data_IF_119630737040
#
_entry.id   IF_119630737040
#
_cell.length_a   1.000
_cell.length_b   1.000
_cell.length_c   1.000
_cell.angle_alpha   90.00
_cell.angle_beta   90.00
_cell.angle_gamma   90.00
#
_symmetry.space_group_name_H-M   'P 1'
#
loop_
_entity.id
_entity.type
_entity.pdbx_description
1 polymer ?
#
# COMPACT_ATOMS: atom_id res chain seq x y z
N UNK A 1 -7.81 16.32 -0.44
CA UNK A 1 -7.86 14.94 1.13
C UNK A 1 -6.72 15.01 1.37
N UNK A 2 -6.88 15.23 2.62
CA UNK A 2 -5.59 15.09 3.52
C UNK A 2 -6.30 14.57 5.30
N UNK A 3 -4.95 14.68 5.78
CA UNK A 3 -5.28 14.29 7.48
C UNK A 3 -5.32 12.67 7.41
N UNK A 4 -5.06 11.99 6.47
CA UNK A 4 -4.88 10.37 6.66
C UNK A 4 -3.59 10.17 7.22
N UNK A 5 -3.09 8.94 7.77
CA UNK A 5 -2.29 8.29 8.75
C UNK A 5 -1.09 7.79 7.75
N UNK A 6 -2.03 7.02 6.42
CA UNK A 6 -0.88 6.70 5.42
C UNK A 6 -0.54 5.51 5.92
N UNK A 7 1.02 5.20 5.47
CA UNK A 7 2.18 3.98 6.18
C UNK A 7 2.79 2.99 4.99
N UNK A 8 3.42 2.44 5.65
CA UNK A 8 4.00 1.25 4.57
C UNK A 8 3.41 0.30 3.69
N UNK A 9 3.09 0.39 2.61
CA UNK A 9 1.89 -0.22 1.67
C UNK A 9 2.14 -2.04 2.15
N UNK A 10 2.92 -2.74 2.95
CA UNK A 10 2.75 -3.65 2.97
C UNK A 10 2.65 -4.11 4.44
N UNK A 11 4.04 -4.05 5.42
CA UNK A 11 3.84 -4.07 6.82
C UNK A 11 2.16 -3.41 7.24
N UNK A 12 1.47 -2.39 7.40
CA UNK A 12 0.32 -1.28 7.57
C UNK A 12 -0.78 -1.55 6.67
N UNK A 13 -0.55 -2.02 5.63
CA UNK A 13 -1.51 -2.51 4.61
C UNK A 13 -3.57 -3.02 5.47
N UNK A 14 -2.76 -3.73 6.52
CA UNK A 14 -3.52 -4.81 7.32
C UNK A 14 -4.54 -3.48 8.42
N UNK A 15 -4.02 -2.36 8.60
CA UNK A 15 -4.33 -1.55 9.55
C UNK A 15 -5.75 -0.75 9.20
N UNK A 16 -6.65 -1.05 7.99
CA UNK A 16 -7.63 -0.24 7.37
C UNK A 16 -7.78 0.72 7.09
N UNK A 17 -6.70 0.95 6.47
CA UNK A 17 -6.27 2.81 6.18
C UNK A 17 -6.63 3.49 5.04
N UNK A 18 -7.35 4.19 4.78
CA UNK A 18 -7.50 5.19 3.97
C UNK A 18 -6.47 5.27 2.84
N UNK A 19 -7.13 5.45 1.48
CA UNK A 19 -6.06 5.85 0.62
C UNK A 19 -6.79 7.13 -0.17
N UNK A 20 -5.55 7.87 0.20
CA UNK A 20 -6.19 9.71 -0.34
C UNK A 20 -6.96 9.39 -1.67
N UNK A 21 -6.04 8.93 -2.75
CA UNK A 21 -6.74 9.03 -4.05
C UNK A 21 -8.02 8.41 -4.22
N UNK A 22 -7.89 7.58 -3.77
CA UNK A 22 -9.20 6.59 -3.88
C UNK A 22 -10.37 7.56 -3.32
N UNK A 23 -9.91 7.83 -1.99
CA UNK A 23 -10.93 8.71 -1.57
C UNK A 23 -11.87 10.13 -2.55
N UNK A 24 -10.54 10.56 -2.81
CA UNK A 24 -10.87 11.97 -3.94
C UNK A 24 -11.45 11.39 -5.22
N UNK A 25 -11.32 10.22 -5.90
CA UNK A 25 -11.65 9.73 -6.73
C UNK A 25 -13.47 9.45 -6.65
N UNK A 26 -13.74 9.15 -4.87
CA UNK A 26 -14.75 8.89 -4.80
C UNK A 26 -15.66 10.44 -4.49
N UNK A 27 -15.45 11.38 -4.02
CA UNK A 27 -15.54 12.57 -3.91
C UNK A 27 -15.74 13.39 -5.25
N UNK A 28 -15.19 13.41 -6.05
CA UNK A 28 -14.98 13.63 -6.86
C UNK A 28 -16.13 12.90 -8.01
N UNK A 29 -16.34 12.18 -8.12
CA UNK A 29 -17.69 11.06 -8.77
C UNK A 29 -18.97 11.57 -8.00
N UNK A 30 -19.06 11.82 -6.84
CA UNK A 30 -20.28 12.11 -6.12
C UNK A 30 -20.78 13.35 -6.24
N UNK A 31 -19.34 14.53 -6.25
CA UNK A 31 -19.62 15.74 -6.78
C UNK A 31 -20.58 16.41 -8.08
N UNK A 32 -20.32 15.43 -9.25
CA UNK A 32 -21.37 15.22 -9.94
C UNK A 32 -22.75 15.49 -10.09
N UNK A 33 -23.60 15.20 -8.83
CA UNK A 33 -24.72 15.69 -8.60
C UNK A 33 -24.91 17.12 -7.88
N UNK A 34 -23.82 17.43 -7.43
CA UNK A 34 -23.57 19.24 -6.74
C UNK A 34 -23.28 19.91 -7.92
N UNK A 35 -23.47 19.90 -9.50
CA UNK A 35 -22.62 20.70 -10.16
C UNK A 35 -22.19 20.28 -11.73
N UNK A 36 -21.55 20.44 -12.52
CA UNK A 36 -21.03 20.56 -13.66
C UNK A 36 -19.44 20.84 -13.40
N UNK A 37 -18.88 19.94 -13.84
CA UNK A 37 -16.83 20.33 -13.58
C UNK A 37 -16.12 20.28 -14.23
N UNK A 38 -15.36 20.30 -14.72
CA UNK A 38 -14.42 19.82 -15.53
C UNK A 38 -12.90 19.63 -14.69
N UNK A 39 -11.96 18.61 -14.86
CA UNK A 39 -10.63 18.51 -14.05
C UNK A 39 -9.80 18.68 -15.07
N UNK A 40 -8.74 19.98 -14.20
CA UNK A 40 -7.89 20.45 -14.63
C UNK A 40 -6.69 19.98 -14.35
N UNK A 41 -6.22 19.36 -12.62
CA UNK A 41 -4.90 18.78 -12.34
C UNK A 41 -6.00 17.74 -11.18
N UNK A 42 -4.71 15.95 -11.05
CA UNK A 42 -5.55 15.59 -10.18
C UNK A 42 -3.75 15.14 -9.68
N UNK A 43 -3.33 14.96 -8.50
CA UNK A 43 -2.42 14.40 -8.11
C UNK A 43 -2.93 13.79 -6.45
N UNK A 44 -1.90 12.36 -6.31
CA UNK A 44 -1.98 12.05 -4.49
C UNK A 44 -1.04 10.51 -4.76
N UNK A 45 -0.32 11.15 -3.36
CA UNK A 45 0.78 10.10 -2.93
C UNK A 45 2.06 10.65 -3.86
N UNK A 46 2.75 10.04 -2.81
CA UNK A 46 4.41 10.50 -3.07
C UNK A 46 5.25 8.71 -3.22
N UNK A 47 4.88 8.28 -3.06
CA UNK A 47 5.91 6.85 -3.38
C UNK A 47 4.82 5.32 -3.40
N UNK A 48 5.12 4.44 -4.21
CA UNK A 48 4.46 3.58 -4.88
C UNK A 48 4.06 2.64 -3.86
N UNK A 49 5.33 2.60 -2.34
CA UNK A 49 5.18 1.51 -1.33
C UNK A 49 4.85 2.30 -0.24
N UNK A 50 4.00 3.50 -0.65
CA UNK A 50 3.43 4.08 0.82
C UNK A 50 2.00 4.46 0.59
N UNK A 51 0.95 4.25 1.38
CA UNK A 51 -0.57 4.34 1.94
C UNK A 51 -0.62 5.84 1.25
N UNK A 52 -0.99 6.69 0.37
CA UNK A 52 -1.79 7.93 0.24
C UNK A 52 -2.01 8.71 1.05
N UNK A 53 -1.33 9.60 1.77
CA UNK A 53 -1.83 10.82 3.00
C UNK A 53 -2.67 11.63 2.23
N UNK A 54 -2.26 12.25 1.31
CA UNK A 54 -2.70 13.21 0.85
C UNK A 54 -3.19 13.40 -0.55
N UNK A 55 -3.90 13.93 -1.49
CA UNK A 55 -4.66 13.54 -3.08
C UNK A 55 -5.15 15.10 -3.34
N UNK A 56 -5.10 15.44 -4.11
CA UNK A 56 -5.35 17.19 -4.94
C UNK A 56 -6.14 16.91 -5.50
N UNK A 57 -7.43 17.71 -5.90
CA UNK A 57 -7.60 18.10 -7.67
C UNK A 57 -7.87 19.30 -7.80
N UNK A 58 -7.58 20.17 -9.37
CA UNK A 58 -8.18 21.22 -9.18
C UNK A 58 -9.52 21.21 -10.51
N UNK A 59 -10.37 21.72 -10.30
CA UNK A 59 -11.86 21.65 -10.77
C UNK A 59 -12.05 23.05 -11.68
N UNK A 60 -12.15 23.15 -12.50
CA UNK A 60 -12.83 24.35 -13.42
C UNK A 60 -14.50 23.97 -13.38
N UNK A 61 -15.16 25.04 -12.64
CA UNK A 61 -16.67 24.98 -12.58
C UNK A 61 -17.16 26.32 -12.53
N UNK A 62 -19.16 26.40 -12.84
CA UNK A 62 -19.54 27.74 -12.18
C UNK A 62 -19.44 27.78 -10.87
N UNK A 63 -19.64 29.22 -10.22
CA UNK A 63 -19.48 30.01 -9.25
C UNK A 63 -20.94 29.02 -8.18
N UNK A 64 -21.64 28.90 -8.15
CA UNK A 64 -23.05 28.19 -7.50
C UNK A 64 -23.03 26.56 -7.33
N UNK A 65 -22.23 25.67 -8.39
CA UNK A 65 -21.50 24.36 -8.43
C UNK A 65 -20.25 24.13 -7.37
N UNK A 66 -19.61 25.19 -7.55
CA UNK A 66 -18.38 24.92 -6.86
C UNK A 66 -18.34 25.58 -5.35
N UNK A 67 -19.74 26.77 -4.64
CA UNK A 67 -20.11 26.39 -3.25
C UNK A 67 -20.87 25.13 -3.25
N UNK A 68 -21.80 24.40 -3.88
CA UNK A 68 -22.41 23.26 -3.73
C UNK A 68 -21.41 22.38 -3.25
N UNK A 69 -20.61 22.22 -4.08
CA UNK A 69 -19.01 21.13 -3.81
C UNK A 69 -18.56 21.29 -2.59
N UNK A 70 -17.84 22.85 -2.07
CA UNK A 70 -17.51 22.79 -0.88
C UNK A 70 -18.17 23.32 0.33
N UNK A 71 -19.94 22.88 0.39
CA UNK A 71 -20.36 22.12 1.34
C UNK A 71 -20.69 20.99 1.45
N UNK A 72 -20.88 20.47 0.26
CA UNK A 72 -20.83 18.73 0.34
C UNK A 72 -19.51 18.24 0.72
N UNK A 73 -18.23 18.90 0.90
CA UNK A 73 -17.48 18.50 1.00
C UNK A 73 -17.30 18.44 2.88
N UNK A 74 -18.07 19.13 3.37
CA UNK A 74 -17.83 18.65 5.28
C UNK A 74 -19.09 17.68 5.06
N UNK A 75 -19.93 17.69 4.33
CA UNK A 75 -20.70 16.27 5.02
C UNK A 75 -19.76 14.94 4.59
N UNK A 76 -19.44 15.27 3.51
CA UNK A 76 -18.35 13.87 2.92
C UNK A 76 -17.36 13.46 4.17
N UNK A 77 -17.13 14.57 4.60
CA UNK A 77 -16.05 14.40 5.24
C UNK A 77 -16.80 13.83 6.57
N UNK A 78 -18.06 14.69 7.09
CA UNK A 78 -18.28 13.58 8.17
C UNK A 78 -18.84 12.59 8.02
N UNK A 79 -19.26 11.92 7.00
CA UNK A 79 -19.31 10.41 6.41
C UNK A 79 -18.26 9.84 6.43
N UNK A 80 -17.17 10.16 6.04
CA UNK A 80 -15.58 9.32 6.25
C UNK A 80 -14.94 9.25 7.48
N UNK A 81 -15.49 10.10 8.37
CA UNK A 81 -14.81 10.06 9.78
C UNK A 81 -15.30 9.22 10.34
N UNK A 82 -16.57 8.70 9.88
CA UNK A 82 -17.93 7.37 10.46
C UNK A 82 -17.56 6.25 9.91
N UNK A 83 -17.12 6.62 8.50
CA UNK A 83 -16.78 5.18 8.27
C UNK A 83 -15.32 4.64 8.31
N UNK A 84 -14.48 6.10 8.46
CA UNK A 84 -13.20 5.30 8.61
C UNK A 84 -12.87 5.74 10.62
N UNK A 85 -13.75 4.87 11.15
CA UNK A 85 -13.24 5.69 12.80
C UNK A 85 -12.97 4.14 13.15
N UNK A 86 -11.86 4.73 14.09
CA UNK A 86 -10.62 3.55 14.73
C UNK A 86 -9.62 3.92 13.67
N UNK A 87 -9.65 4.21 12.68
CA UNK A 87 -8.23 3.13 11.65
C UNK A 87 -8.23 4.90 11.05
N UNK A 88 -9.13 5.83 10.03
CA UNK A 88 -8.20 7.01 9.54
C UNK A 88 -9.52 8.64 10.27
N UNK A 89 -8.99 8.68 11.17
CA UNK A 89 -10.10 9.26 11.86
C UNK A 89 -9.75 11.01 11.91
N UNK A 90 -8.96 11.37 11.06
CA UNK A 90 -8.20 12.42 10.86
C UNK A 90 -9.00 13.16 9.25
N UNK A 91 -9.32 11.93 8.67
CA UNK A 91 -9.82 11.75 7.12
C UNK A 91 -10.02 13.82 7.60
N UNK A 92 -9.81 14.36 6.04
CA UNK A 92 -10.59 15.65 6.01
C UNK A 92 -10.95 16.13 4.30
N UNK A 93 -11.45 15.84 3.76
CA UNK A 93 -11.73 16.68 2.57
C UNK A 93 -12.31 18.31 2.75
N UNK A 94 -11.92 19.22 1.83
CA UNK A 94 -11.97 20.66 1.59
C UNK A 94 -11.78 20.71 -0.07
N UNK A 95 -12.88 21.68 -0.19
CA UNK A 95 -12.82 22.42 -1.85
C UNK A 95 -12.97 24.07 -1.58
N UNK A 96 -12.34 24.27 -2.16
CA UNK A 96 -11.68 25.86 -1.72
C UNK A 96 -11.80 26.93 -2.79
N UNK A 97 -12.80 27.74 -3.04
CA UNK A 97 -12.23 28.82 -4.68
C UNK A 97 -11.06 28.80 -4.59
N UNK A 98 -10.70 28.44 -6.02
CA UNK A 98 -9.12 29.54 -6.40
C UNK A 98 -9.55 30.82 -7.44
N UNK A 99 -10.45 31.44 -7.39
CA UNK A 99 -11.02 32.64 -8.17
C UNK A 99 -11.22 31.90 -9.57
N UNK A 100 -11.61 33.15 -10.68
CA UNK A 100 -11.75 32.60 -12.02
C UNK A 100 -10.30 32.28 -12.84
N UNK A 101 -10.29 31.07 -13.91
CA UNK A 101 -9.12 31.27 -14.94
C UNK A 101 -9.23 30.54 -15.27
N UNK A 102 -8.71 30.48 -16.48
CA UNK A 102 -8.66 29.44 -17.81
C UNK A 102 -7.45 28.69 -17.82
N UNK A 103 -7.82 26.82 -17.44
CA UNK A 103 -6.82 26.47 -17.36
C UNK A 103 -7.19 25.25 -18.74
N UNK A 104 -6.16 24.31 -19.01
CA UNK A 104 -6.56 22.78 -20.11
C UNK A 104 -7.51 22.37 -19.23
N UNK A 105 -8.44 21.65 -19.74
CA UNK A 105 -9.20 20.37 -18.51
C UNK A 105 -9.36 18.97 -19.34
N UNK A 106 -9.70 17.86 -18.91
CA UNK A 106 -10.21 16.67 -19.18
C UNK A 106 -11.30 16.99 -20.50
N UNK A 107 -11.13 15.97 -21.45
CA UNK A 107 -12.48 16.05 -22.27
C UNK A 107 -13.00 15.33 -21.43
N UNK A 108 -14.36 15.23 -21.50
CA UNK A 108 -15.58 14.89 -20.60
C UNK A 108 -15.33 13.02 -20.70
N UNK A 109 -15.11 12.57 -21.77
CA UNK A 109 -14.59 11.20 -22.07
C UNK A 109 -13.49 10.65 -20.83
N UNK A 110 -12.42 11.24 -21.38
CA UNK A 110 -11.47 10.68 -20.52
C UNK A 110 -11.55 11.29 -18.95
N UNK A 111 -12.38 12.18 -18.55
CA UNK A 111 -12.57 12.32 -17.01
C UNK A 111 -13.18 10.78 -16.30
N UNK A 112 -14.32 10.27 -17.46
CA UNK A 112 -15.14 9.12 -17.15
C UNK A 112 -14.13 8.28 -16.57
N UNK A 113 -13.47 8.09 -17.69
CA UNK A 113 -12.14 6.88 -17.83
C UNK A 113 -10.93 6.99 -16.84
N UNK A 114 -11.07 8.00 -16.39
CA UNK A 114 -9.68 8.38 -14.85
C UNK A 114 -10.64 8.05 -13.59
N UNK A 115 -12.05 8.61 -13.21
CA UNK A 115 -12.96 8.08 -12.42
C UNK A 115 -13.16 6.97 -12.49
N UNK A 116 -13.39 6.19 -13.85
CA UNK A 116 -13.64 4.59 -13.64
C UNK A 116 -12.24 3.89 -13.36
N UNK A 117 -11.29 4.46 -13.28
CA UNK A 117 -9.82 3.84 -13.50
C UNK A 117 -9.91 3.57 -11.86
N UNK A 118 -9.55 4.89 -11.53
CA UNK A 118 -9.71 4.96 -9.84
C UNK A 118 -10.52 4.53 -8.76
N UNK A 119 -11.63 4.37 -8.97
CA UNK A 119 -12.48 3.96 -8.42
C UNK A 119 -12.49 2.21 -8.63
N UNK A 120 -12.23 1.87 -9.49
CA UNK A 120 -12.20 0.23 -9.92
C UNK A 120 -10.80 -0.22 -9.83
N UNK A 121 -9.89 0.43 -9.63
CA UNK A 121 -8.50 -0.44 -9.25
C UNK A 121 -8.20 -0.80 -8.08
N UNK A 122 -8.01 -2.64 -8.02
CA UNK A 122 -7.84 -2.94 -7.28
C UNK A 122 -7.18 -2.23 -5.61
N UNK A 123 -7.13 -2.13 -4.19
CA UNK A 123 -6.74 -1.44 -3.44
C UNK A 123 -7.15 -1.73 -2.42
N UNK A 124 -5.80 -2.04 -1.29
CA UNK A 124 -5.87 -2.53 -0.24
C UNK A 124 -6.34 -4.18 0.03
N UNK A 125 -6.01 -4.70 0.64
CA UNK A 125 -5.94 -6.30 0.84
C UNK A 125 -7.21 -7.21 -0.60
N UNK A 126 -6.45 -7.97 -0.91
CA UNK A 126 -7.15 -8.55 -2.06
C UNK A 126 -8.03 -10.23 -1.72
N UNK A 127 -7.13 -10.45 -0.42
CA UNK A 127 -6.95 -12.27 -0.31
C UNK A 127 -6.17 -12.05 1.19
N UNK A 128 -6.51 -12.80 2.27
CA UNK A 128 -5.71 -13.33 3.34
C UNK A 128 -5.53 -15.02 3.59
N UNK A 129 -4.11 -14.75 3.84
CA UNK A 129 -3.85 -16.71 3.96
C UNK A 129 -4.82 -17.01 4.94
N UNK A 130 -4.97 -18.56 4.12
CA UNK A 130 -6.22 -19.26 4.47
C UNK A 130 -5.71 -20.29 5.71
N UNK A 131 -4.06 -20.22 6.14
CA UNK A 131 -3.84 -21.38 7.24
C UNK A 131 -2.74 -20.51 7.93
N UNK A 132 -1.97 -19.02 7.84
CA UNK A 132 -1.88 -18.70 8.57
C UNK A 132 -3.00 -17.06 9.42
N UNK A 133 -3.64 -16.88 10.41
CA UNK A 133 -4.49 -16.21 10.55
C UNK A 133 -3.61 -15.18 10.59
N UNK A 134 -4.76 -14.10 10.54
CA UNK A 134 -4.51 -12.38 10.63
C UNK A 134 -3.54 -12.07 9.18
N UNK A 135 -2.73 -13.06 8.60
CA UNK A 135 -1.56 -12.66 8.04
C UNK A 135 -2.68 -12.40 6.14
N UNK A 136 -1.90 -11.35 5.67
CA UNK A 136 -2.58 -10.67 4.28
C UNK A 136 -1.73 -11.69 3.14
N UNK A 137 -1.98 -12.64 2.69
CA UNK A 137 -1.40 -13.21 1.25
C UNK A 137 -1.46 -12.29 0.15
N UNK A 138 -2.43 -11.56 -0.17
CA UNK A 138 -2.35 -10.40 -1.43
C UNK A 138 -2.95 -9.16 -1.50
N UNK A 139 -2.05 -7.79 -1.41
CA UNK A 139 -2.42 -6.90 -1.60
C UNK A 139 -2.02 -5.88 -3.05
N UNK A 140 -2.61 -4.57 -2.87
CA UNK A 140 -1.75 -3.66 -3.63
C UNK A 140 -2.51 -2.10 -3.48
N UNK A 141 -1.68 -1.16 -3.57
CA UNK A 141 -1.58 -0.04 -2.78
C UNK A 141 -1.26 0.97 -4.34
N UNK A 142 -2.13 1.80 -4.54
CA UNK A 142 -1.96 2.49 -5.89
C UNK A 142 -1.31 4.03 -5.22
N UNK A 143 0.07 3.99 -4.72
CA UNK A 143 0.51 4.55 -3.97
C UNK A 143 0.94 6.09 -4.23
N UNK A 144 0.94 6.21 -6.38
CA UNK A 144 1.28 7.52 -6.85
C UNK A 144 0.26 7.44 -7.86
N UNK A 145 -0.29 8.81 -7.97
CA UNK A 145 -1.37 9.07 -8.76
C UNK A 145 -0.77 10.72 -9.21
N UNK A 146 -0.86 10.79 -10.29
CA UNK A 146 -0.38 12.45 -11.55
C UNK A 146 -1.00 12.42 -12.82
N UNK A 147 -1.58 13.38 -13.27
CA UNK A 147 -2.33 13.84 -14.33
C UNK A 147 -1.28 15.00 -15.18
N UNK A 148 -0.84 14.30 -15.94
CA UNK A 148 0.29 15.18 -16.48
C UNK A 148 -0.93 15.62 -18.19
N UNK A 149 -0.51 16.55 -18.88
CA UNK A 149 -1.16 17.06 -20.54
C UNK A 149 -1.37 15.25 -20.84
N UNK A 150 -0.64 14.55 -21.31
CA UNK A 150 -0.77 13.31 -22.13
C UNK A 150 -1.11 12.32 -21.52
N UNK A 151 -1.16 11.86 -20.03
CA UNK A 151 -2.03 10.62 -19.59
C UNK A 151 -2.32 10.83 -17.93
N UNK A 152 -3.29 10.52 -17.46
CA UNK A 152 -3.14 9.65 -16.07
C UNK A 152 -2.23 8.88 -15.82
N UNK A 153 -0.82 9.21 -15.20
CA UNK A 153 -0.12 8.41 -14.71
C UNK A 153 -0.69 7.76 -12.99
N UNK A 154 -0.12 6.53 -13.19
CA UNK A 154 -0.11 5.56 -11.82
C UNK A 154 0.68 4.63 -11.28
N UNK A 155 1.24 4.67 -10.23
CA UNK A 155 2.18 3.78 -9.59
C UNK A 155 1.80 3.03 -8.82
N UNK A 156 2.03 1.83 -8.93
CA UNK A 156 1.19 0.89 -7.43
C UNK A 156 2.21 -0.13 -7.08
N UNK A 157 2.50 -0.89 -6.14
CA UNK A 157 2.90 -1.60 -5.25
C UNK A 157 1.86 -2.74 -4.78
N UNK A 158 2.04 -4.30 -6.05
CA UNK A 158 1.39 -5.51 -5.64
C UNK A 158 2.29 -6.24 -5.11
N UNK A 159 1.60 -6.55 -3.82
CA UNK A 159 2.65 -7.85 -3.24
C UNK A 159 1.50 -9.34 -3.12
N UNK A 160 2.25 -10.11 -3.18
CA UNK A 160 1.49 -11.66 -2.66
C UNK A 160 2.66 -12.38 -2.25
N UNK A 161 2.11 -13.26 -0.89
CA UNK A 161 3.27 -14.45 -0.62
C UNK A 161 3.01 -15.45 -1.22
N UNK A 162 1.93 -15.87 -2.63
CA UNK A 162 1.86 -16.17 -3.29
C UNK A 162 1.94 -16.25 -4.96
N UNK A 163 3.10 -16.64 -5.73
CA UNK A 163 3.81 -16.11 -6.88
C UNK A 163 2.34 -16.20 -7.89
N UNK A 164 1.54 -16.71 -8.18
CA UNK A 164 0.19 -17.41 -8.88
C UNK A 164 -0.87 -15.85 -8.74
N UNK A 165 -1.15 -15.95 -7.58
CA UNK A 165 -1.80 -14.92 -6.98
C UNK A 165 -1.30 -13.22 -7.06
N UNK A 166 -0.09 -13.36 -7.32
CA UNK A 166 0.64 -12.19 -7.24
C UNK A 166 0.23 -11.68 -8.97
N UNK A 167 0.56 -12.69 -9.78
CA UNK A 167 0.59 -12.54 -11.08
C UNK A 167 -1.03 -12.10 -11.86
N UNK A 168 -1.66 -13.12 -11.20
CA UNK A 168 -3.08 -12.90 -11.76
C UNK A 168 -3.92 -11.33 -11.31
N UNK A 169 -3.43 -10.40 -9.71
CA UNK A 169 -3.15 -9.28 -9.43
C UNK A 169 -3.16 -8.45 -10.64
N UNK A 170 -1.73 -8.60 -10.64
CA UNK A 170 -1.10 -7.96 -12.03
C UNK A 170 -1.52 -7.81 -13.22
N UNK A 171 -2.05 -8.94 -13.79
CA UNK A 171 -2.95 -9.11 -15.07
C UNK A 171 -4.57 -8.47 -14.87
N UNK A 172 -5.09 -8.61 -13.83
CA UNK A 172 -6.53 -7.86 -13.62
C UNK A 172 -6.15 -6.13 -13.76
N UNK A 173 -5.18 -5.67 -12.98
CA UNK A 173 -4.98 -4.51 -13.20
C UNK A 173 -4.03 -3.84 -14.80
N UNK A 174 -3.12 -4.82 -15.54
CA UNK A 174 -3.43 -4.74 -17.12
C UNK A 174 -4.41 -4.32 -17.48
N UNK A 175 -4.96 -5.58 -17.63
CA UNK A 175 -6.44 -5.53 -18.29
C UNK A 175 -6.99 -4.39 -18.07
N UNK A 176 -7.28 -4.21 -16.75
CA UNK A 176 -8.19 -2.41 -16.55
C UNK A 176 -7.93 -1.56 -17.33
N UNK A 177 -6.17 -1.61 -17.15
CA UNK A 177 -5.57 -0.41 -17.81
C UNK A 177 -5.44 -0.21 -19.52
N UNK A 178 -5.43 -1.21 -20.16
CA UNK A 178 -5.38 -1.86 -21.64
C UNK A 178 -6.93 -1.72 -22.29
N UNK A 179 -7.80 -2.14 -21.24
CA UNK A 179 -9.71 -1.79 -21.82
C UNK A 179 -9.34 -0.34 -21.69
N UNK A 180 -9.04 0.32 -20.61
CA UNK A 180 -9.43 1.87 -21.17
C UNK A 180 -8.84 3.09 -22.26
N UNK A 181 -7.97 2.07 -22.86
CA UNK A 181 -6.64 2.42 -23.53
C UNK A 181 -5.80 3.15 -22.98
N UNK A 182 -4.64 2.78 -21.81
CA UNK A 182 -3.29 3.34 -21.31
C UNK A 182 -2.83 1.94 -21.52
N UNK A 183 -1.44 2.18 -21.14
CA UNK A 183 -0.65 1.00 -21.03
C UNK A 183 -0.35 0.71 -19.86
N UNK A 184 0.65 -0.71 -19.61
CA UNK A 184 0.59 -1.66 -18.28
C UNK A 184 2.48 -2.33 -18.41
N UNK A 185 3.15 -1.46 -17.16
CA UNK A 185 4.23 -1.86 -17.28
C UNK A 185 4.43 -2.34 -15.95
N UNK A 186 5.59 -3.45 -15.88
CA UNK A 186 6.06 -4.17 -14.41
C UNK A 186 7.49 -4.37 -14.48
N UNK A 187 7.73 -3.19 -13.71
CA UNK A 187 9.04 -3.24 -13.07
C UNK A 187 9.62 -3.77 -11.46
N UNK A 188 10.89 -3.90 -11.33
CA UNK A 188 11.23 -4.16 -10.00
C UNK A 188 10.22 -5.75 -9.04
N UNK A 189 9.92 -6.62 -10.26
CA UNK A 189 9.45 -7.58 -9.84
C UNK A 189 10.57 -8.28 -9.34
N UNK A 190 10.00 -9.13 -8.18
CA UNK A 190 10.86 -10.14 -6.92
C UNK A 190 10.19 -11.61 -7.02
N UNK A 191 10.96 -12.44 -6.91
CA UNK A 191 9.67 -13.70 -6.58
C UNK A 191 9.32 -13.54 -4.36
N UNK A 192 7.99 -13.70 -4.57
CA UNK A 192 7.44 -14.57 -3.36
C UNK A 192 8.66 -15.75 -2.54
N UNK A 193 8.75 -15.29 -1.20
CA UNK A 193 9.00 -16.19 -0.35
C UNK A 193 7.99 -17.23 0.49
N UNK A 194 7.77 -18.11 -0.17
CA UNK A 194 6.79 -18.90 0.42
C UNK A 194 6.98 -19.79 1.68
N UNK A 195 6.04 -19.15 2.50
CA UNK A 195 6.37 -19.73 3.84
C UNK A 195 6.22 -21.68 3.85
N UNK A 196 7.44 -22.07 4.44
CA UNK A 196 7.85 -23.86 4.32
C UNK A 196 7.24 -23.85 5.80
N UNK A 197 6.30 -25.15 5.44
CA UNK A 197 5.60 -25.53 6.45
C UNK A 197 6.10 -26.68 7.68
N UNK A 198 7.44 -27.59 6.79
CA UNK A 198 8.41 -28.32 7.30
C UNK A 198 9.86 -27.84 6.89
N UNK A 199 10.38 -26.70 7.87
CA UNK A 199 11.55 -26.60 8.08
C UNK A 199 12.18 -27.06 8.78
N UNK A 200 13.53 -27.51 8.79
CA UNK A 200 14.66 -28.31 9.88
C UNK A 200 14.96 -27.18 10.50
N UNK A 201 15.49 -25.69 9.98
CA UNK A 201 16.26 -24.98 10.21
C UNK A 201 15.95 -24.24 11.46
N UNK A 202 14.06 -23.79 10.92
CA UNK A 202 13.43 -23.42 12.28
C UNK A 202 13.48 -23.88 12.84
N UNK A 203 13.10 -25.48 13.17
CA UNK A 203 12.72 -26.38 14.07
C UNK A 203 13.99 -26.13 15.45
N UNK A 204 15.66 -26.00 14.80
CA UNK A 204 16.50 -25.86 15.37
C UNK A 204 16.43 -24.55 16.13
N UNK A 205 16.31 -23.74 15.67
CA UNK A 205 16.83 -22.15 15.59
C UNK A 205 15.34 -21.50 17.10
N UNK A 206 14.17 -22.69 16.98
CA UNK A 206 12.98 -22.18 17.90
C UNK A 206 13.58 -22.76 19.24
N UNK A 207 13.96 -24.08 18.97
CA UNK A 207 14.85 -24.98 20.28
C UNK A 207 15.87 -24.04 20.94
N UNK A 208 16.92 -23.32 20.12
CA UNK A 208 18.20 -22.74 20.29
C UNK A 208 17.68 -21.32 21.50
N UNK A 209 16.70 -20.43 20.74
CA UNK A 209 15.77 -19.70 21.30
C UNK A 209 15.11 -19.95 22.47
N UNK A 210 14.28 -20.78 22.90
CA UNK A 210 13.79 -21.74 23.76
C UNK A 210 15.11 -21.63 25.27
N UNK A 211 16.30 -22.85 24.48
CA UNK A 211 17.12 -22.96 25.45
C UNK A 211 17.78 -21.21 25.98
N UNK A 212 18.19 -20.16 25.57
CA UNK A 212 19.06 -19.25 25.77
C UNK A 212 17.89 -18.57 26.33
N UNK A 213 16.67 -18.14 26.40
CA UNK A 213 15.64 -17.37 26.74
C UNK A 213 14.20 -17.62 27.66
N UNK A 214 14.27 -18.89 27.92
CA UNK A 214 13.28 -19.30 29.20
C UNK A 214 12.20 -19.11 27.93
N UNK A 215 12.28 -18.72 26.86
CA UNK A 215 10.64 -18.64 26.13
C UNK A 215 10.81 -18.91 24.51
N UNK A 216 9.58 -18.83 23.51
CA UNK A 216 9.47 -19.24 22.38
C UNK A 216 9.96 -17.97 21.72
N UNK A 217 10.39 -17.94 20.75
CA UNK A 217 10.27 -16.80 19.65
C UNK A 217 9.28 -16.66 19.42
N UNK A 218 9.29 -15.85 18.36
CA UNK A 218 7.42 -14.98 17.68
C UNK A 218 8.15 -15.79 16.34
N UNK A 219 7.32 -16.85 15.14
CA UNK A 219 7.47 -17.27 14.14
C UNK A 219 6.60 -16.76 13.65
N UNK A 220 7.25 -15.72 12.08
CA UNK A 220 6.13 -14.68 11.96
C UNK A 220 6.30 -14.61 10.58
N UNK A 221 5.81 -14.47 9.89
CA UNK A 221 5.29 -13.96 8.21
C UNK A 221 5.18 -12.63 8.31
N UNK A 222 6.03 -11.81 7.62
CA UNK A 222 5.64 -10.26 7.27
C UNK A 222 5.22 -9.97 5.62
N UNK A 223 4.44 -8.96 5.28
CA UNK A 223 3.86 -8.99 4.11
C UNK A 223 4.66 -8.11 3.75
N UNK A 224 6.06 -8.09 3.49
CA UNK A 224 6.50 -7.49 2.69
C UNK A 224 7.62 -7.78 1.96
N UNK A 225 8.83 -7.28 1.35
CA UNK A 225 9.84 -7.74 0.81
C UNK A 225 11.34 -7.72 1.62
N UNK A 226 11.86 -9.40 0.76
CA UNK A 226 12.92 -9.99 1.86
C UNK A 226 13.95 -10.11 0.75
N UNK A 227 14.76 -10.21 0.44
CA UNK A 227 15.74 -10.72 -0.36
C UNK A 227 15.53 -12.21 -0.36
N UNK A 228 15.52 -12.82 1.10
CA UNK A 228 14.94 -14.21 1.15
C UNK A 228 14.40 -15.01 0.06
N UNK A 229 13.53 -14.25 -0.76
CA UNK A 229 12.57 -14.56 -1.61
C UNK A 229 13.79 -14.63 -3.17
N UNK A 230 14.45 -14.35 -3.22
CA UNK A 230 15.31 -14.69 -4.34
C UNK A 230 16.07 -15.57 -4.30
N UNK A 231 16.75 -15.97 -2.74
CA UNK A 231 17.68 -16.75 -2.94
C UNK A 231 16.83 -18.13 -2.77
N UNK A 232 15.44 -18.25 -2.41
CA UNK A 232 14.59 -19.06 -2.01
C UNK A 232 14.45 -19.66 -3.73
N UNK A 233 13.65 -18.90 -4.72
CA UNK A 233 14.28 -19.08 -5.88
C UNK A 233 15.11 -19.64 -7.00
N UNK A 234 16.20 -19.33 -6.38
CA UNK A 234 17.46 -19.62 -7.01
C UNK A 234 18.51 -20.70 -6.49
N UNK A 235 18.21 -21.01 -5.38
CA UNK A 235 18.68 -22.18 -4.19
C UNK A 235 17.72 -23.03 -4.37
N UNK A 236 17.38 -24.51 -5.14
CA UNK A 236 16.80 -25.23 -4.67
C UNK A 236 16.73 -26.09 -3.45
N UNK A 237 15.41 -26.09 -2.55
CA UNK A 237 15.84 -26.80 -1.34
C UNK A 237 15.96 -26.09 -0.27
N UNK A 238 16.94 -24.97 -0.42
CA UNK A 238 17.29 -23.94 0.35
C UNK A 238 16.03 -23.91 1.57
N UNK A 239 16.64 -24.06 2.72
CA UNK A 239 15.63 -23.99 4.13
C UNK A 239 16.42 -22.78 4.92
N UNK A 240 15.50 -21.96 4.94
CA UNK A 240 16.01 -20.43 5.43
C UNK A 240 15.14 -19.79 6.59
N UNK A 241 15.86 -18.87 7.20
CA UNK A 241 15.29 -17.85 8.05
C UNK A 241 15.75 -16.64 8.12
N UNK A 242 15.12 -15.23 8.02
CA UNK A 242 15.49 -14.45 8.45
C UNK A 242 15.39 -13.64 9.79
N UNK A 243 16.71 -13.51 10.29
CA UNK A 243 16.56 -12.88 11.91
C UNK A 243 17.68 -11.45 11.79
N UNK A 244 16.95 -10.46 13.06
CA UNK A 244 17.14 -9.15 13.05
C UNK A 244 17.47 -8.57 14.40
N UNK A 245 18.14 -7.40 14.68
CA UNK A 245 17.60 -6.16 16.31
C UNK A 245 16.66 -6.00 15.90
N UNK A 246 16.60 -5.54 16.86
CA UNK A 246 14.77 -4.43 17.10
C UNK A 246 15.60 -2.84 16.56
N UNK A 247 14.97 -2.72 15.67
CA UNK A 247 14.95 -1.35 14.70
C UNK A 247 13.59 -0.69 14.36
N UNK A 248 13.55 0.77 14.57
CA UNK A 248 12.49 1.39 14.66
C UNK A 248 12.81 2.77 13.38
N UNK A 249 11.68 2.97 12.69
CA UNK A 249 11.58 4.09 11.77
C UNK A 249 12.72 4.01 10.58
N UNK A 250 12.89 2.68 10.71
CA UNK A 250 14.02 2.55 8.90
C UNK A 250 12.87 3.19 7.70
N UNK A 251 14.22 3.63 7.59
CA UNK A 251 14.29 4.45 5.92
C UNK A 251 14.01 5.58 6.35
N UNK A 252 14.07 6.72 7.53
CA UNK A 252 13.78 7.63 7.07
C UNK A 252 15.49 8.34 8.36
N UNK A 253 15.21 9.89 8.76
CA UNK A 253 16.19 10.55 9.33
C UNK A 253 16.50 9.84 10.90
N UNK A 254 15.46 9.86 11.43
CA UNK A 254 14.84 9.38 12.40
C UNK A 254 15.48 7.91 13.55
N UNK A 255 15.57 6.78 12.04
CA UNK A 255 15.78 5.68 12.28
C UNK A 255 16.88 5.07 13.15
N UNK A 256 16.63 4.08 14.27
CA UNK A 256 17.53 4.04 15.31
C UNK A 256 17.38 2.29 15.48
N UNK A 257 18.48 1.86 16.24
CA UNK A 257 18.77 0.26 16.57
C UNK A 257 18.81 0.40 17.75
N UNK A 258 18.40 -1.01 18.27
CA UNK A 258 18.61 -1.03 19.66
C UNK A 258 20.40 -2.24 20.18
N UNK A 259 20.74 -1.40 21.19
CA UNK A 259 22.15 -2.06 21.09
C UNK A 259 21.92 -3.43 21.47
N UNK A 260 20.97 -3.02 22.83
CA UNK A 260 21.21 -4.50 23.39
C UNK A 260 20.34 -5.49 22.99
N UNK A 261 19.59 -5.15 21.91
CA UNK A 261 18.57 -6.52 20.73
C UNK A 261 20.17 -6.82 19.93
N UNK A 262 21.06 -6.19 19.40
CA UNK A 262 22.17 -6.68 18.97
C UNK A 262 23.11 -7.64 19.30
N UNK A 263 22.94 -7.35 21.05
CA UNK A 263 23.84 -8.59 21.19
C UNK A 263 23.39 -9.69 21.96
N UNK A 264 21.70 -9.79 21.75
CA UNK A 264 20.85 -10.80 21.84
C UNK A 264 21.34 -11.86 20.61
N UNK A 265 21.07 -10.83 19.15
CA UNK A 265 21.04 -11.47 18.21
C UNK A 265 22.18 -11.98 17.82
N UNK A 266 23.52 -11.54 18.14
CA UNK A 266 24.39 -11.95 17.98
C UNK A 266 24.87 -13.47 19.01
N UNK A 267 24.67 -13.76 20.36
CA UNK A 267 24.48 -14.55 20.99
C UNK A 267 23.92 -15.62 20.17
N UNK A 268 22.65 -15.15 19.96
CA UNK A 268 21.13 -16.68 19.21
C UNK A 268 22.23 -16.90 18.14
N UNK A 269 22.27 -16.70 17.20
CA UNK A 269 23.26 -16.54 15.86
C UNK A 269 24.56 -17.55 16.01
N UNK A 270 25.35 -17.05 17.31
CA UNK A 270 26.34 -17.81 17.34
C UNK A 270 25.86 -19.41 18.17
N UNK A 271 25.16 -19.27 18.62
CA UNK A 271 24.22 -20.52 19.38
C UNK A 271 23.76 -21.68 18.21
N UNK A 272 23.01 -21.05 17.44
CA UNK A 272 22.38 -21.60 16.22
C UNK A 272 23.20 -22.28 15.35
N UNK A 273 24.72 -21.29 15.26
CA UNK A 273 26.01 -21.70 14.27
C UNK A 273 26.43 -23.04 15.23
N UNK A 274 26.41 -23.32 16.32
CA UNK A 274 27.06 -24.56 16.69
C UNK A 274 25.93 -25.33 16.97
N UNK A 275 24.89 -25.55 17.06
CA UNK A 275 24.23 -26.68 17.15
C UNK A 275 23.81 -27.11 15.19
N UNK A 276 23.78 -26.37 14.35
CA UNK A 276 23.58 -26.90 13.31
C UNK A 276 24.99 -27.40 12.42
N UNK A 277 26.25 -27.23 13.04
CA UNK A 277 27.57 -27.22 12.67
C UNK A 277 27.55 -29.35 13.11
N UNK A 278 26.83 -30.16 13.78
CA UNK A 278 26.25 -31.59 13.96
C UNK A 278 25.48 -32.42 12.92
#
# INVERSE_FOLDING_TARGET
VSGLLGGHSGAEIDKNRANATVVLARFLKECRQQGEYALAELSGGLKDNAIPREAKAVLLTDTESGERMAAYAEDFTRALKKEYTGSDEGITVTAKPLGGATEPVLHPVSLEKVLFFLLNYPNGIQKMCGFIDGLVETSCNLGITCLTPEALCGSASVRSSVGTAKQALADKIAYLTEFLGGEFTVEGDYPSWEYRQDSALRGVMVRVYRNLYGKDPQVQVIHAGLECGLFYEKIPGLDCVSIGPDMKDIHTSEERLSISSVQRVWEYLTEVLREIRE
#
